data_IF_320575666155
#
_entry.id   IF_320575666155
#
_cell.length_a   1.000
_cell.length_b   1.000
_cell.length_c   1.000
_cell.angle_alpha   90.00
_cell.angle_beta   90.00
_cell.angle_gamma   90.00
#
_symmetry.space_group_name_H-M   'P 1'
#
loop_
_entity.id
_entity.type
_entity.pdbx_description
1 polymer ?
#
# COMPACT_ATOMS: atom_id res chain seq x y z
N UNK A 1 -18.19 6.90 -14.11
CA UNK A 1 -18.14 7.90 -13.07
C UNK A 1 -17.01 7.48 -12.00
N UNK A 2 -16.55 6.51 -11.18
CA UNK A 2 -15.75 6.03 -10.27
C UNK A 2 -14.34 5.66 -11.01
N UNK A 3 -14.57 5.63 -12.10
CA UNK A 3 -13.23 5.19 -13.06
C UNK A 3 -12.14 6.62 -12.85
N UNK A 4 -12.16 7.45 -12.90
CA UNK A 4 -11.40 8.72 -12.67
C UNK A 4 -11.45 8.58 -11.52
N UNK A 5 -9.80 9.32 -11.38
CA UNK A 5 -9.34 9.53 -9.75
C UNK A 5 -10.07 11.01 -9.08
N UNK A 6 -10.23 11.87 -9.80
CA UNK A 6 -10.60 12.92 -9.25
C UNK A 6 -12.50 12.26 -9.16
N UNK A 7 -13.20 11.87 -9.80
CA UNK A 7 -14.46 11.46 -9.39
C UNK A 7 -14.37 10.64 -7.51
N UNK A 8 -13.39 9.40 -7.29
CA UNK A 8 -13.55 8.99 -6.38
C UNK A 8 -12.81 9.67 -5.55
N UNK A 9 -11.99 10.86 -5.31
CA UNK A 9 -12.27 12.01 -4.33
C UNK A 9 -13.02 12.66 -4.18
N UNK A 10 -14.04 13.42 -5.34
CA UNK A 10 -14.81 14.25 -4.81
C UNK A 10 -16.04 13.66 -4.23
N UNK A 11 -16.18 12.44 -4.78
CA UNK A 11 -17.30 11.19 -4.18
C UNK A 11 -17.37 10.93 -3.12
N UNK A 12 -15.74 10.58 -2.49
CA UNK A 12 -15.25 10.05 -1.38
C UNK A 12 -15.25 8.40 -1.28
N UNK A 13 -15.82 8.32 -2.65
CA UNK A 13 -16.14 6.73 -2.88
C UNK A 13 -14.99 6.04 -4.18
N UNK A 14 -15.21 4.54 -4.20
CA UNK A 14 -14.61 3.35 -5.22
C UNK A 14 -14.96 2.30 -5.16
N UNK A 15 -14.92 1.40 -6.06
CA UNK A 15 -15.78 0.45 -6.69
C UNK A 15 -14.31 -1.10 -5.97
N UNK A 16 -15.30 -1.72 -5.84
CA UNK A 16 -14.60 -3.36 -4.93
C UNK A 16 -15.37 -4.42 -5.82
N UNK A 17 -14.31 -5.16 -6.95
CA UNK A 17 -14.78 -6.11 -7.65
C UNK A 17 -14.62 -7.11 -6.68
N UNK A 18 -15.43 -8.28 -7.13
CA UNK A 18 -15.46 -9.55 -6.55
C UNK A 18 -15.71 -10.15 -5.11
N UNK A 19 -16.39 -10.98 -4.59
CA UNK A 19 -16.65 -11.36 -3.26
C UNK A 19 -15.67 -11.89 -2.36
N UNK A 20 -14.42 -11.83 -2.56
CA UNK A 20 -13.45 -11.87 -1.90
C UNK A 20 -13.02 -10.56 -1.51
N UNK A 21 -12.54 -9.90 -2.36
CA UNK A 21 -11.93 -8.06 -1.96
C UNK A 21 -13.68 -7.23 -1.13
N UNK A 22 -14.40 -7.93 -1.17
CA UNK A 22 -15.48 -7.15 -0.81
C UNK A 22 -15.69 -7.42 0.52
N UNK A 23 -15.53 -8.92 0.74
CA UNK A 23 -15.17 -9.76 2.33
C UNK A 23 -14.16 -9.01 3.06
N UNK A 24 -12.67 -9.03 2.24
CA UNK A 24 -11.78 -7.97 2.98
C UNK A 24 -12.21 -6.86 3.82
N UNK A 25 -12.62 -6.32 2.57
CA UNK A 25 -13.39 -4.84 2.81
C UNK A 25 -13.70 -4.73 4.34
N UNK A 26 -14.82 -5.64 4.49
CA UNK A 26 -15.61 -5.94 5.70
C UNK A 26 -15.09 -6.20 6.61
N UNK A 27 -13.58 -7.17 6.41
CA UNK A 27 -12.91 -7.70 7.67
C UNK A 27 -12.16 -6.27 8.47
N UNK A 28 -11.45 -6.05 6.86
CA UNK A 28 -10.16 -4.46 7.63
C UNK A 28 -11.82 -3.66 7.62
N UNK A 29 -12.76 -3.63 8.22
CA UNK A 29 -14.14 -2.74 9.14
C UNK A 29 -13.79 -1.50 7.95
N UNK A 30 -13.96 -1.44 6.66
CA UNK A 30 -14.64 -0.67 5.39
C UNK A 30 -15.74 -0.25 5.14
N UNK A 31 -16.29 0.77 5.20
CA UNK A 31 -18.03 1.25 5.11
C UNK A 31 -18.45 0.64 3.54
N UNK A 32 -18.94 -0.66 3.75
CA UNK A 32 -20.01 -0.86 2.46
C UNK A 32 -21.14 -0.14 2.08
N UNK A 33 -21.25 0.74 1.43
CA UNK A 33 -22.60 1.37 0.97
C UNK A 33 -23.62 0.65 0.17
N UNK A 34 -23.19 -0.20 -0.86
CA UNK A 34 -24.16 -0.56 -1.80
C UNK A 34 -23.23 -2.20 -2.13
N UNK A 35 -24.00 -3.02 -2.39
CA UNK A 35 -23.61 -4.01 -3.32
C UNK A 35 -24.54 -4.58 -4.56
N UNK A 36 -24.05 -4.43 -5.64
CA UNK A 36 -24.76 -5.21 -6.96
C UNK A 36 -23.98 -6.19 -7.42
N UNK A 37 -25.09 -7.13 -7.72
CA UNK A 37 -25.13 -8.38 -8.68
C UNK A 37 -25.58 -8.86 -9.70
N UNK A 38 -24.96 -9.66 -10.38
CA UNK A 38 -25.73 -10.84 -11.44
C UNK A 38 -26.70 -10.90 -10.72
N UNK A 39 -27.80 -11.55 -11.45
CA UNK A 39 -29.04 -12.25 -11.01
C UNK A 39 -28.93 -13.63 -10.25
N UNK A 40 -27.82 -14.15 -11.22
CA UNK A 40 -27.34 -15.91 -10.16
C UNK A 40 -26.22 -15.39 -9.18
N UNK A 41 -25.83 -14.73 -8.93
CA UNK A 41 -25.39 -14.17 -7.91
C UNK A 41 -25.10 -13.89 -6.40
N UNK A 42 -25.40 -15.04 -5.75
CA UNK A 42 -25.72 -14.51 -3.98
C UNK A 42 -25.12 -13.32 -3.60
N UNK A 43 -25.91 -13.12 -2.34
CA UNK A 43 -25.43 -11.18 -2.14
C UNK A 43 -24.44 -12.00 -0.80
N UNK A 44 -23.37 -10.80 -0.98
CA UNK A 44 -22.38 -11.28 -0.16
C UNK A 44 -22.71 -11.42 1.49
N UNK A 45 -22.20 -12.45 1.57
CA UNK A 45 -22.76 -12.52 3.32
C UNK A 45 -22.01 -11.79 4.47
N UNK A 46 -22.90 -11.73 5.60
CA UNK A 46 -22.57 -10.81 6.89
C UNK A 46 -22.61 -9.41 5.77
N UNK A 47 -22.84 -8.88 4.71
CA UNK A 47 -22.99 -7.50 3.93
C UNK A 47 -24.58 -6.99 4.14
N UNK A 48 -24.47 -5.96 5.45
CA UNK A 48 -25.79 -5.26 5.93
C UNK A 48 -26.14 -3.96 4.79
N UNK A 49 -24.84 -3.67 3.91
CA UNK A 49 -25.51 -2.75 2.62
C UNK A 49 -26.85 -3.41 2.11
N UNK A 50 -26.97 -1.81 0.95
CA UNK A 50 -28.34 -2.36 0.25
C UNK A 50 -27.63 -2.96 -1.25
N UNK A 51 -28.66 -4.26 -1.35
CA UNK A 51 -28.52 -5.26 -2.41
C UNK A 51 -29.17 -5.12 -3.56
N UNK A 52 -28.23 -4.39 -4.30
CA UNK A 52 -28.97 -4.63 -6.20
C UNK A 52 -28.39 -5.36 -6.84
N UNK A 53 -29.83 -5.89 -7.66
CA UNK A 53 -29.73 -7.08 -8.22
C UNK A 53 -29.20 -6.45 -10.11
N UNK A 54 -28.50 -6.48 -10.76
CA UNK A 54 -28.45 -5.75 -11.90
C UNK A 54 -28.78 -6.76 -12.96
N UNK A 55 -29.77 -6.74 -14.28
CA UNK A 55 -30.34 -6.86 -15.20
C UNK A 55 -29.11 -7.55 -15.82
N UNK A 56 -29.12 -8.72 -17.05
CA UNK A 56 -27.89 -9.43 -17.63
C UNK A 56 -27.57 -8.08 -18.63
N UNK A 57 -26.25 -8.06 -18.74
CA UNK A 57 -25.03 -7.48 -19.54
C UNK A 57 -24.86 -5.86 -18.57
N UNK A 58 -25.54 -5.64 -17.44
CA UNK A 58 -25.40 -4.27 -16.59
C UNK A 58 -24.04 -4.35 -16.56
N UNK A 59 -23.66 -5.55 -15.37
CA UNK A 59 -21.92 -5.86 -14.98
C UNK A 59 -20.80 -5.53 -16.08
N UNK A 60 -21.54 -6.13 -17.33
CA UNK A 60 -20.25 -5.76 -18.13
C UNK A 60 -19.85 -4.40 -18.79
N UNK A 61 -20.83 -3.80 -19.03
CA UNK A 61 -20.78 -2.29 -19.29
C UNK A 61 -20.19 -1.28 -18.10
N UNK A 62 -20.32 -1.49 -16.63
CA UNK A 62 -20.04 -0.90 -15.38
C UNK A 62 -18.10 -1.56 -14.86
N UNK A 63 -18.34 -2.66 -15.06
CA UNK A 63 -16.80 -3.25 -14.67
C UNK A 63 -15.62 -2.54 -15.57
N UNK A 64 -14.70 -2.50 -14.71
CA UNK A 64 -13.18 -1.99 -15.11
C UNK A 64 -12.17 -3.27 -16.26
N UNK A 65 -13.33 -4.41 -16.03
CA UNK A 65 -12.57 -5.75 -16.92
C UNK A 65 -13.41 -6.09 -17.76
N UNK A 66 -12.70 -6.87 -18.60
CA UNK A 66 -13.20 -7.72 -19.87
C UNK A 66 -14.19 -8.84 -19.35
N UNK A 67 -13.60 -9.49 -18.03
CA UNK A 67 -14.21 -10.61 -17.26
C UNK A 67 -14.68 -10.17 -16.40
N UNK A 68 -15.91 -9.63 -15.78
CA UNK A 68 -16.00 -8.63 -14.53
C UNK A 68 -17.27 -9.81 -13.58
N UNK A 69 -16.54 -9.90 -12.47
CA UNK A 69 -16.87 -11.00 -11.09
C UNK A 69 -18.33 -10.12 -11.33
N UNK A 70 -19.02 -11.69 -10.57
CA UNK A 70 -20.32 -11.23 -10.57
C UNK A 70 -21.30 -10.41 -9.56
N UNK A 71 -20.31 -9.96 -8.59
CA UNK A 71 -20.33 -8.99 -7.41
C UNK A 71 -19.30 -7.89 -7.46
N UNK A 72 -19.92 -6.77 -7.61
CA UNK A 72 -19.52 -5.56 -7.23
C UNK A 72 -20.13 -4.28 -5.79
N UNK A 73 -18.80 -3.93 -5.38
CA UNK A 73 -19.80 -3.24 -3.86
C UNK A 73 -19.08 -1.29 -4.46
N UNK A 74 -19.56 -0.18 -3.74
CA UNK A 74 -19.56 0.72 -3.44
C UNK A 74 -19.00 0.59 -1.91
N UNK A 75 -17.82 1.67 -1.85
CA UNK A 75 -16.99 1.38 -0.97
C UNK A 75 -16.24 3.14 -0.21
N UNK A 76 -16.90 3.13 0.96
CA UNK A 76 -16.06 4.00 1.10
C UNK A 76 -14.55 4.70 1.10
N UNK A 77 -14.03 5.51 0.36
CA UNK A 77 -12.57 6.13 0.19
C UNK A 77 -12.15 6.54 1.64
N UNK A 78 -11.42 5.63 2.35
CA UNK A 78 -10.41 6.13 3.74
C UNK A 78 -8.79 6.34 3.01
N UNK A 79 -7.92 7.43 3.70
CA UNK A 79 -6.92 7.11 3.62
C UNK A 79 -6.91 7.48 5.28
N UNK A 80 -5.02 6.65 5.71
CA UNK A 80 -4.74 6.55 6.66
C UNK A 80 -4.34 8.21 6.75
N UNK A 81 -4.04 8.99 8.08
CA UNK A 81 -3.53 10.04 8.10
C UNK A 81 -1.88 9.94 8.47
N UNK A 82 -0.65 11.11 8.70
CA UNK A 82 0.51 10.79 8.95
C UNK A 82 0.63 10.37 10.59
N UNK A 83 -0.51 11.02 11.58
CA UNK A 83 -0.93 10.94 12.77
C UNK A 83 -0.83 9.22 13.19
N UNK A 84 -1.29 8.49 12.39
CA UNK A 84 -1.35 7.59 12.72
C UNK A 84 -0.40 6.20 13.05
N UNK A 85 0.74 7.19 11.82
CA UNK A 85 2.38 6.16 11.70
C UNK A 85 3.27 6.71 12.84
N UNK A 86 3.17 8.10 13.43
CA UNK A 86 3.42 8.40 14.46
C UNK A 86 2.99 8.06 15.44
N UNK A 87 1.80 7.72 15.96
CA UNK A 87 1.24 6.78 16.71
C UNK A 87 2.33 5.46 17.23
N UNK A 88 2.69 5.07 16.26
CA UNK A 88 3.25 3.76 16.09
C UNK A 88 4.70 3.59 16.12
N UNK A 89 5.46 5.00 16.01
CA UNK A 89 6.41 5.56 16.77
C UNK A 89 6.61 5.18 18.02
N UNK A 90 5.60 6.70 18.65
CA UNK A 90 5.68 6.79 20.02
C UNK A 90 5.62 5.45 20.57
N UNK A 91 5.16 4.88 20.17
CA UNK A 91 4.90 3.24 21.13
C UNK A 91 5.77 2.42 20.99
N UNK A 92 6.45 2.48 19.81
CA UNK A 92 7.90 1.53 20.14
C UNK A 92 8.70 2.55 21.19
N UNK A 93 8.75 3.74 20.96
CA UNK A 93 10.05 4.41 22.35
C UNK A 93 9.48 4.19 23.21
N UNK A 94 8.04 4.20 23.53
CA UNK A 94 7.25 4.23 24.99
C UNK A 94 7.61 3.07 25.89
N UNK A 95 7.74 2.00 24.83
CA UNK A 95 7.64 -0.05 25.12
C UNK A 95 6.37 -0.15 25.40
N UNK A 96 5.39 0.73 25.46
CA UNK A 96 4.12 0.92 26.24
C UNK A 96 2.97 0.33 24.80
N UNK A 97 3.04 -1.14 24.78
CA UNK A 97 2.14 -1.99 23.99
C UNK A 97 0.35 -0.71 24.56
N UNK A 98 0.10 0.09 24.12
CA UNK A 98 -1.30 0.60 24.37
C UNK A 98 -1.81 -0.18 22.97
N UNK A 99 -3.08 -0.71 23.18
CA UNK A 99 -4.06 -0.93 22.73
C UNK A 99 -4.32 -0.38 21.31
N UNK A 100 -4.28 -1.14 20.49
CA UNK A 100 -4.66 -0.56 18.84
C UNK A 100 -5.14 -1.79 18.27
N UNK A 101 -6.18 -1.98 17.53
CA UNK A 101 -6.67 -3.46 16.87
C UNK A 101 -5.86 -3.65 15.55
N UNK A 102 -4.73 -3.91 15.80
CA UNK A 102 -3.57 -4.25 14.62
C UNK A 102 -1.98 -4.69 15.15
N UNK A 103 -2.41 -5.93 15.08
CA UNK A 103 -0.70 -6.69 15.31
C UNK A 103 -0.06 -5.62 16.05
N UNK A 104 0.39 -5.39 17.44
CA UNK A 104 0.73 -5.15 18.11
C UNK A 104 2.19 -6.08 18.06
N UNK A 105 3.05 -5.61 17.33
CA UNK A 105 4.56 -6.41 17.14
C UNK A 105 5.56 -5.64 18.05
N UNK A 106 6.08 -6.59 19.22
CA UNK A 106 6.84 -5.86 19.90
C UNK A 106 8.10 -4.63 19.79
N UNK A 107 8.07 -4.73 18.18
CA UNK A 107 9.36 -4.06 17.53
C UNK A 107 9.09 -3.19 16.65
N UNK A 108 10.18 -2.56 16.60
CA UNK A 108 10.14 -0.72 16.07
C UNK A 108 9.31 -0.89 14.75
N UNK A 109 8.55 0.31 14.24
CA UNK A 109 7.39 0.13 13.12
C UNK A 109 8.99 0.09 11.65
N UNK A 110 8.38 -0.23 10.56
CA UNK A 110 8.95 0.34 9.19
C UNK A 110 7.87 0.32 8.18
N UNK A 111 7.83 1.37 7.25
CA UNK A 111 6.63 1.80 6.32
C UNK A 111 7.50 2.11 5.15
N UNK A 112 7.27 1.93 4.14
CA UNK A 112 7.60 2.23 2.92
C UNK A 112 7.37 3.67 2.49
N UNK A 113 7.81 4.33 1.56
CA UNK A 113 7.50 5.65 1.26
C UNK A 113 7.82 5.63 -0.56
N UNK A 114 7.13 5.74 -1.45
CA UNK A 114 7.03 5.40 -2.70
C UNK A 114 7.00 7.00 -3.43
N UNK A 115 8.08 6.80 -4.28
CA UNK A 115 8.59 7.95 -5.13
C UNK A 115 8.32 7.97 -6.45
N UNK A 116 6.62 8.33 -7.15
CA UNK A 116 6.61 8.46 -8.14
C UNK A 116 6.40 7.26 -8.79
N UNK A 117 5.88 6.03 -8.06
CA UNK A 117 5.56 4.69 -8.60
C UNK A 117 4.01 4.74 -8.96
N UNK A 118 4.22 4.75 -10.24
CA UNK A 118 2.87 4.51 -11.82
C UNK A 118 2.36 4.04 -11.90
N UNK A 119 3.06 2.50 -11.62
CA UNK A 119 1.87 1.31 -12.44
C UNK A 119 1.84 0.58 -11.34
N UNK A 120 0.05 0.29 -11.69
CA UNK A 120 -0.99 0.00 -10.34
C UNK A 120 -0.73 -1.13 -10.28
N UNK A 121 -0.04 -1.97 -10.78
CA UNK A 121 0.26 -3.74 -10.70
C UNK A 121 1.55 -3.61 -9.57
N UNK A 122 2.47 -2.66 -9.75
CA UNK A 122 3.67 -2.48 -8.89
C UNK A 122 3.26 -2.11 -7.80
N UNK A 123 2.19 -1.06 -7.56
CA UNK A 123 1.60 -0.82 -6.04
C UNK A 123 0.82 -1.56 -5.34
N UNK A 124 -0.49 -2.46 -6.31
CA UNK A 124 -0.60 -3.83 -5.88
C UNK A 124 0.19 -4.75 -4.96
N UNK A 125 1.26 -4.74 -5.79
CA UNK A 125 2.24 -5.97 -5.41
C UNK A 125 2.79 -5.23 -4.21
N UNK A 126 3.42 -4.14 -4.01
CA UNK A 126 4.02 -3.39 -2.91
C UNK A 126 2.85 -3.64 -1.64
N UNK A 127 2.10 -3.25 -1.76
CA UNK A 127 0.54 -3.22 -0.62
C UNK A 127 0.34 -4.86 -0.08
N UNK A 128 0.56 -5.37 -0.93
CA UNK A 128 0.48 -6.94 -1.11
C UNK A 128 1.64 -7.67 0.17
N UNK A 129 2.78 -7.02 -0.13
CA UNK A 129 4.41 -7.51 0.33
C UNK A 129 4.27 -6.74 1.91
N UNK A 130 3.62 -5.59 1.71
CA UNK A 130 3.75 -4.29 3.29
C UNK A 130 3.17 -4.94 3.85
N UNK A 131 2.01 -5.78 3.73
CA UNK A 131 0.81 -6.44 4.99
C UNK A 131 1.44 -7.45 5.12
N UNK A 132 1.53 -8.21 4.43
CA UNK A 132 2.06 -9.95 4.34
C UNK A 132 3.26 -9.97 5.48
N UNK A 133 4.30 -9.11 5.54
CA UNK A 133 5.04 -9.17 6.46
C UNK A 133 5.45 -7.61 7.20
N UNK A 134 3.58 -7.35 7.46
CA UNK A 134 3.78 -6.32 9.12
C UNK A 134 4.42 -4.98 8.59
N UNK A 135 4.22 -4.58 7.49
CA UNK A 135 4.70 -3.34 7.43
C UNK A 135 3.76 -1.98 8.27
N UNK A 136 4.11 -0.89 8.98
CA UNK A 136 3.06 -0.54 9.00
C UNK A 136 2.41 0.53 8.49
N UNK A 137 2.83 0.85 7.23
CA UNK A 137 2.10 1.63 6.31
C UNK A 137 2.72 2.03 5.07
N UNK A 138 2.14 2.01 4.30
CA UNK A 138 2.92 2.78 2.69
C UNK A 138 2.43 4.08 2.49
N UNK A 139 3.58 5.21 2.53
CA UNK A 139 3.25 6.42 1.74
C UNK A 139 3.54 6.69 0.52
N UNK A 140 2.40 7.55 0.06
CA UNK A 140 2.39 7.49 -1.55
C UNK A 140 2.79 9.24 -1.71
N UNK A 141 3.87 9.60 -2.01
CA UNK A 141 4.66 10.64 -2.49
C UNK A 141 3.79 10.87 -4.12
N UNK A 142 4.32 11.78 -4.49
CA UNK A 142 3.76 12.62 -5.76
C UNK A 142 4.43 11.90 -6.71
N UNK A 143 3.31 11.71 -7.56
CA UNK A 143 3.28 11.04 -9.10
C UNK A 143 3.11 9.51 -8.64
N UNK A 144 2.71 9.28 -7.30
CA UNK A 144 2.40 7.18 -7.63
C UNK A 144 0.63 7.55 -8.30
N UNK A 145 0.57 7.00 -8.85
CA UNK A 145 -0.60 5.93 -9.02
C UNK A 145 -1.65 5.94 -8.11
N UNK A 146 -3.02 6.17 -8.13
CA UNK A 146 -4.37 6.57 -7.17
C UNK A 146 -3.96 4.95 -6.25
N UNK A 147 -4.07 4.61 -5.23
CA UNK A 147 -4.51 3.44 -4.19
C UNK A 147 -5.90 2.99 -4.39
N UNK A 148 -6.76 3.51 -4.31
CA UNK A 148 -8.20 3.05 -5.16
C UNK A 148 -8.93 3.39 -6.50
N UNK A 149 -7.68 2.72 -7.33
CA UNK A 149 -7.95 3.08 -8.83
C UNK A 149 -7.99 1.39 -9.05
N UNK A 150 -9.30 0.86 -9.91
CA UNK A 150 -9.55 -0.86 -9.54
C UNK A 150 -8.38 -1.70 -10.11
N UNK A 151 -7.52 -1.35 -10.62
CA UNK A 151 -6.08 -2.24 -10.87
C UNK A 151 -5.37 -2.31 -9.94
N UNK A 152 -5.41 -1.38 -8.66
CA UNK A 152 -4.56 -1.68 -7.88
C UNK A 152 -5.35 -2.27 -6.79
N UNK A 153 -6.84 -1.83 -6.71
CA UNK A 153 -7.30 -2.72 -5.47
C UNK A 153 -7.51 -3.97 -5.48
N UNK A 154 -7.31 -4.92 -7.06
CA UNK A 154 -7.01 -6.20 -7.80
C UNK A 154 -6.00 -6.53 -7.46
N UNK A 155 -5.06 -5.89 -7.69
CA UNK A 155 -3.35 -6.31 -7.66
C UNK A 155 -3.15 -6.50 -6.02
N UNK A 156 -3.49 -5.54 -5.16
CA UNK A 156 -3.39 -5.96 -3.70
C UNK A 156 -3.96 -6.94 -3.20
N UNK A 157 -4.92 -7.91 -3.99
CA UNK A 157 -5.70 -9.27 -3.15
C UNK A 157 -6.16 -9.25 -1.44
N UNK A 158 -6.31 -7.61 -1.56
CA UNK A 158 -7.31 -7.71 -0.56
C UNK A 158 -6.36 -6.84 0.49
N UNK A 159 -5.00 -6.55 0.65
CA UNK A 159 -3.94 -5.97 1.28
C UNK A 159 -4.36 -4.40 1.55
N UNK A 160 -4.63 -3.96 0.77
CA UNK A 160 -5.62 -2.57 0.84
C UNK A 160 -6.13 -2.38 1.73
N UNK A 161 -7.14 -2.99 2.51
CA UNK A 161 -7.75 -2.77 3.23
C UNK A 161 -7.23 -3.17 4.46
N UNK A 162 -5.77 -3.64 5.10
CA UNK A 162 -5.77 -3.88 5.63
C UNK A 162 -4.35 -2.98 6.42
N UNK A 163 -3.40 -2.61 5.04
CA UNK A 163 -2.24 -1.58 5.20
C UNK A 163 -2.71 -0.55 5.23
N UNK A 164 -2.51 0.07 6.39
CA UNK A 164 -2.40 2.12 6.26
C UNK A 164 -2.42 2.49 5.36
N UNK A 165 -2.66 2.78 4.13
CA UNK A 165 -2.25 4.12 3.26
C UNK A 165 -2.33 5.47 3.51
N UNK A 166 -1.06 6.04 3.25
CA UNK A 166 -0.96 7.62 3.41
C UNK A 166 -1.11 8.20 1.92
N UNK A 167 -1.73 9.06 1.61
CA UNK A 167 -1.68 10.10 0.34
C UNK A 167 -1.05 11.33 0.80
N UNK A 168 -0.29 11.97 -0.55
CA UNK A 168 0.01 13.47 -0.54
C UNK A 168 1.13 14.01 0.46
N UNK A 169 1.43 13.12 1.05
CA UNK A 169 2.56 13.36 2.36
C UNK A 169 3.82 13.52 1.63
N UNK A 170 5.12 14.52 2.17
CA UNK A 170 6.18 14.84 1.59
C UNK A 170 7.04 13.73 2.51
N UNK A 171 8.36 13.38 1.54
CA UNK A 171 9.46 12.29 2.86
C UNK A 171 9.73 13.30 3.72
N UNK A 172 10.13 14.71 3.77
CA UNK A 172 10.58 15.42 5.15
C UNK A 172 9.26 15.19 6.20
N UNK A 173 8.07 15.43 5.59
CA UNK A 173 7.45 15.68 7.16
C UNK A 173 7.34 13.55 7.59
N UNK A 174 7.51 12.76 6.63
CA UNK A 174 7.64 11.65 7.40
C UNK A 174 8.85 11.35 8.33
N UNK A 175 9.86 12.19 8.02
CA UNK A 175 11.05 12.14 8.35
C UNK A 175 11.00 12.83 10.07
N UNK A 176 10.05 14.06 9.85
CA UNK A 176 9.47 14.74 11.24
C UNK A 176 9.24 13.91 12.19
N UNK A 177 8.04 12.84 11.55
CA UNK A 177 7.77 11.48 12.97
C UNK A 177 9.12 10.77 13.79
N UNK A 178 10.26 11.20 12.69
CA UNK A 178 11.51 10.40 13.63
C UNK A 178 11.86 9.27 12.42
N UNK A 179 11.45 8.89 11.88
CA UNK A 179 11.75 7.85 10.65
C UNK A 179 13.42 8.15 10.51
N UNK A 180 13.95 6.72 10.60
CA UNK A 180 15.20 7.22 9.53
C UNK A 180 15.10 6.85 8.25
N UNK A 181 15.55 7.40 7.39
CA UNK A 181 15.06 7.75 6.18
C UNK A 181 16.36 6.67 5.31
N UNK A 182 15.60 5.62 4.36
CA UNK A 182 16.69 4.55 3.72
C UNK A 182 16.08 4.68 2.10
N UNK A 183 17.22 5.22 1.10
CA UNK A 183 16.97 4.88 0.02
C UNK A 183 17.21 4.34 -0.72
N UNK A 184 16.34 3.42 -1.76
CA UNK A 184 16.99 2.07 -2.56
C UNK A 184 17.68 3.28 -3.45
N UNK A 185 19.00 2.47 -4.01
CA UNK A 185 19.86 2.69 -5.18
C UNK A 185 20.01 1.33 -6.04
N UNK A 186 20.18 1.16 -7.34
CA UNK A 186 19.87 0.36 -8.49
C UNK A 186 21.51 0.14 -8.78
N UNK A 187 22.29 1.11 -8.22
CA UNK A 187 23.48 1.36 -8.59
C UNK A 187 24.50 0.81 -7.31
N UNK A 188 25.65 0.63 -7.59
CA UNK A 188 26.77 0.76 -6.32
C UNK A 188 27.03 2.12 -6.59
N UNK A 189 26.43 3.11 -5.65
CA UNK A 189 26.89 4.47 -5.12
C UNK A 189 27.82 4.22 -4.02
N UNK A 190 28.81 5.55 -3.92
CA UNK A 190 29.35 6.18 -2.99
C UNK A 190 28.87 5.96 -1.89
N UNK A 191 28.82 4.89 -0.74
CA UNK A 191 27.93 4.91 0.45
C UNK A 191 26.95 4.62 0.35
N UNK A 192 26.57 3.58 -0.49
CA UNK A 192 25.56 2.70 -0.33
C UNK A 192 25.71 1.38 0.09
N UNK A 193 24.84 0.63 1.21
CA UNK A 193 24.75 -0.33 1.98
C UNK A 193 24.30 -1.50 1.14
N UNK A 194 25.17 -2.61 1.73
CA UNK A 194 24.41 -3.82 1.17
C UNK A 194 23.41 -3.70 2.30
N UNK A 195 22.01 -4.47 1.40
CA UNK A 195 20.78 -4.66 2.48
C UNK A 195 20.77 -5.70 3.29
N UNK A 196 21.87 -6.63 3.02
CA UNK A 196 22.43 -7.91 4.20
C UNK A 196 22.98 -6.72 5.55
N UNK A 197 23.78 -5.86 5.51
CA UNK A 197 24.61 -5.14 5.79
C UNK A 197 23.87 -4.16 7.09
N UNK A 198 23.16 -3.17 5.95
CA UNK A 198 22.42 -2.02 6.08
C UNK A 198 21.49 -2.23 7.85
N UNK A 199 21.98 -0.84 8.08
CA UNK A 199 21.06 -0.68 9.99
C UNK A 199 20.07 -0.47 9.44
N UNK A 200 18.99 -1.48 9.88
CA UNK A 200 17.43 -1.48 9.65
C UNK A 200 17.09 -1.62 11.02
N UNK A 201 17.87 -1.00 12.50
CA UNK A 201 17.23 -0.81 13.55
C UNK A 201 16.32 0.22 13.78
N UNK A 202 15.69 0.12 14.76
CA UNK A 202 14.07 1.18 15.26
C UNK A 202 13.64 1.44 13.67
N UNK A 203 12.81 2.94 14.02
CA UNK A 203 11.93 3.57 13.41
C UNK A 203 12.18 3.52 12.09
N UNK A 204 12.21 2.97 10.62
CA UNK A 204 12.73 2.79 9.08
C UNK A 204 11.76 3.15 8.53
N UNK A 205 11.88 4.42 7.39
CA UNK A 205 11.12 4.53 6.52
C UNK A 205 12.29 4.35 5.00
N UNK A 206 11.55 2.79 4.22
CA UNK A 206 12.66 3.03 3.21
C UNK A 206 11.69 3.62 1.62
N UNK A 207 12.91 4.28 0.69
CA UNK A 207 12.02 4.82 -0.37
C UNK A 207 12.06 4.22 -1.15
N UNK A 208 11.49 3.76 -2.19
CA UNK A 208 11.15 2.93 -3.23
C UNK A 208 11.10 4.13 -4.67
N UNK A 209 12.00 4.59 -5.21
CA UNK A 209 11.82 5.27 -6.84
C UNK A 209 10.97 4.63 -7.69
N UNK A 210 10.38 5.47 -8.78
CA UNK A 210 10.10 5.55 -9.95
C UNK A 210 11.42 4.06 -11.03
N UNK A 211 10.69 3.30 -11.25
CA UNK A 211 11.12 2.49 -12.63
C UNK A 211 12.15 3.25 -13.55
N UNK A 212 11.77 4.54 -14.23
CA UNK A 212 12.49 5.03 -15.26
C UNK A 212 13.47 6.27 -14.69
N UNK A 213 13.56 6.87 -12.81
CA UNK A 213 14.09 7.90 -12.28
C UNK A 213 14.75 7.36 -11.27
N UNK A 214 13.68 6.25 -10.87
CA UNK A 214 14.57 6.19 -9.02
C UNK A 214 13.67 7.39 -8.67
N UNK A 215 14.27 7.45 -7.14
CA UNK A 215 14.25 8.52 -6.16
C UNK A 215 14.43 9.66 -6.46
N UNK A 216 13.27 10.93 -6.88
CA UNK A 216 13.40 12.02 -6.85
C UNK A 216 14.73 13.14 -6.34
N UNK A 217 15.10 14.02 -7.33
CA UNK A 217 15.88 14.85 -6.39
C UNK A 217 15.09 15.75 -5.18
N UNK A 218 14.30 16.04 -5.04
CA UNK A 218 13.27 16.19 -4.07
C UNK A 218 13.64 15.75 -2.70
N UNK A 219 13.48 14.54 -2.80
CA UNK A 219 13.40 13.42 -1.72
C UNK A 219 14.45 12.95 -1.70
N UNK A 220 15.99 13.37 -1.95
CA UNK A 220 16.84 13.20 -1.32
C UNK A 220 17.53 13.89 -0.62
N UNK A 221 17.14 15.08 -0.65
CA UNK A 221 17.68 16.29 0.86
C UNK A 221 17.19 15.44 1.95
N UNK A 222 16.35 14.61 2.28
CA UNK A 222 15.31 14.41 3.35
C UNK A 222 15.96 12.59 3.78
N UNK A 223 17.21 12.31 2.98
CA UNK A 223 17.50 10.82 2.99
C UNK A 223 18.88 10.58 3.91
N UNK A 224 18.83 9.90 5.12
CA UNK A 224 20.15 9.44 5.66
C UNK A 224 20.79 8.41 5.42
N UNK A 225 20.42 7.55 4.61
CA UNK A 225 21.15 7.13 3.71
C UNK A 225 21.00 5.78 2.56
N UNK A 226 21.41 4.80 1.95
CA UNK A 226 21.45 4.25 0.67
C UNK A 226 21.66 2.92 0.89
N UNK A 227 20.73 2.50 0.42
CA UNK A 227 20.58 0.83 0.55
C UNK A 227 20.31 -0.33 -1.09
N UNK A 228 21.26 -0.88 -1.15
CA UNK A 228 20.57 -1.89 -2.59
C UNK A 228 20.52 -3.19 -2.22
N UNK A 229 19.95 -3.84 -3.08
CA UNK A 229 19.96 -5.05 -2.81
C UNK A 229 21.24 -5.66 -4.33
N UNK A 230 21.65 -6.63 -3.49
CA UNK A 230 22.85 -7.26 -3.88
C UNK A 230 22.47 -8.63 -5.00
N UNK A 231 22.71 -8.53 -6.14
CA UNK A 231 22.07 -9.76 -7.49
C UNK A 231 23.85 -9.79 -8.06
N UNK A 232 23.41 -11.22 -8.43
CA UNK A 232 24.62 -11.54 -9.60
C UNK A 232 24.06 -11.67 -10.74
N UNK A 233 22.91 -11.17 -11.05
CA UNK A 233 22.54 -11.59 -12.59
C UNK A 233 22.91 -10.45 -13.47
N UNK A 234 22.27 -10.27 -14.77
CA UNK A 234 22.97 -9.37 -16.01
C UNK A 234 22.14 -8.15 -15.89
N UNK A 235 20.68 -8.27 -14.66
CA UNK A 235 19.84 -7.34 -14.85
C UNK A 235 20.46 -6.12 -14.02
N UNK A 236 19.98 -4.64 -14.96
CA UNK A 236 20.78 -3.32 -14.33
C UNK A 236 19.46 -3.04 -12.80
N UNK A 237 18.21 -3.94 -12.98
CA UNK A 237 17.59 -3.45 -11.71
C UNK A 237 16.85 -4.09 -11.03
N UNK A 238 16.34 -4.22 -10.31
CA UNK A 238 15.17 -5.04 -10.30
C UNK A 238 13.43 -3.89 -9.97
N UNK A 239 12.68 -4.85 -10.86
CA UNK A 239 11.37 -4.27 -10.34
C UNK A 239 10.78 -3.58 -9.56
N UNK A 240 10.40 -2.63 -9.03
CA UNK A 240 10.15 -1.83 -7.92
C UNK A 240 9.27 -2.54 -6.95
N UNK A 241 8.13 -3.84 -7.08
CA UNK A 241 7.59 -4.19 -6.36
C UNK A 241 8.27 -5.44 -5.81
N UNK A 242 9.21 -6.07 -6.73
CA UNK A 242 9.59 -7.07 -6.29
C UNK A 242 11.13 -6.58 -5.09
N UNK A 243 11.84 -5.58 -5.36
CA UNK A 243 12.57 -4.95 -4.80
C UNK A 243 11.91 -5.16 -3.45
N UNK A 244 10.50 -3.95 -2.99
CA UNK A 244 10.04 -3.57 -2.07
C UNK A 244 9.91 -5.25 -1.66
N UNK A 245 9.26 -6.10 -1.75
CA UNK A 245 9.14 -7.49 -1.07
C UNK A 245 10.73 -8.18 -0.62
N UNK A 246 11.78 -7.40 -1.38
CA UNK A 246 12.54 -8.06 -0.30
C UNK A 246 13.24 -7.39 0.47
N UNK A 247 13.06 -6.36 -0.25
CA UNK A 247 13.53 -5.27 1.80
C UNK A 247 12.29 -5.59 2.97
N UNK A 248 11.09 -5.53 2.60
CA UNK A 248 9.83 -6.25 3.40
C UNK A 248 10.57 -7.44 4.19
N UNK A 249 10.78 -8.25 3.34
CA UNK A 249 11.23 -9.38 4.13
C UNK A 249 12.50 -9.65 4.96
N UNK A 250 13.48 -8.91 4.48
CA UNK A 250 14.78 -8.84 5.20
C UNK A 250 14.29 -7.72 6.55
N UNK A 251 13.45 -7.15 6.43
CA UNK A 251 13.05 -6.37 7.51
C UNK A 251 12.31 -7.09 8.37
N UNK A 252 11.15 -7.69 8.08
CA UNK A 252 10.42 -8.29 8.81
C UNK A 252 11.33 -9.97 9.69
N UNK A 253 12.34 -10.59 9.00
CA UNK A 253 13.62 -11.97 9.40
C UNK A 253 14.05 -10.95 10.31
N UNK A 254 14.56 -10.11 10.70
CA UNK A 254 15.97 -9.52 11.65
C UNK A 254 14.39 -8.91 12.53
N UNK A 255 13.49 -8.70 12.58
CA UNK A 255 12.78 -8.33 13.98
C UNK A 255 11.81 -9.69 14.55
N UNK A 256 12.39 -10.78 13.84
CA UNK A 256 11.40 -11.82 14.55
C UNK A 256 12.52 -12.55 15.84
#
# INVERSE_FOLDING_TARGET
>A
MLARRSARIEEGLFVVEGSLLISEAMIGGWDVLAQYRSVDAAPIAGCDAVDFVLGEGVLERVASTESPQPNMALVSRRTASLARLELDVAAARSGSGAAAPAVVTSFAPWILFLDAVSDPGNLGTILRSAEAMGAAGVVLGSGCVDAFNPKVVRASAGALFHVPVVEGSTLGEVKALGYRILATSSHEQSGSSSLGEADLDGAVCVVLGSEAHGVGEASKSDVDGWIRIDHSGRAESLNVAMAATIINYEIARRRQ
#
